data_IF_650968706852
#
_entry.id   IF_650968706852
#
_cell.length_a   1.000
_cell.length_b   1.000
_cell.length_c   1.000
_cell.angle_alpha   90.00
_cell.angle_beta   90.00
_cell.angle_gamma   90.00
#
_symmetry.space_group_name_H-M   'P 1'
#
loop_
_entity.id
_entity.type
_entity.pdbx_description
1 polymer ?
#
# COMPACT_ATOMS: atom_id res chain seq x y z
N UNK A 1 1.19 23.93 14.26
CA UNK A 1 1.09 22.86 15.05
C UNK A 1 1.80 21.59 14.68
N UNK A 2 2.11 21.62 13.30
CA UNK A 2 2.91 20.37 13.09
C UNK A 2 4.55 20.62 13.50
N UNK A 3 5.04 21.63 13.24
CA UNK A 3 6.57 21.94 13.92
C UNK A 3 7.15 21.58 15.54
N UNK A 4 6.23 20.91 16.32
CA UNK A 4 6.17 20.34 17.74
C UNK A 4 6.54 18.50 17.71
N UNK A 5 6.52 18.28 16.39
CA UNK A 5 6.38 16.35 16.48
C UNK A 5 7.02 16.52 15.09
N UNK A 6 8.41 15.24 15.49
CA UNK A 6 9.33 14.56 14.58
C UNK A 6 8.54 13.99 13.26
N UNK A 7 9.09 14.53 11.76
CA UNK A 7 7.94 13.66 10.96
C UNK A 7 8.16 11.84 11.19
N UNK A 8 8.62 11.34 11.55
CA UNK A 8 9.12 10.22 12.02
C UNK A 8 8.15 9.62 13.04
N UNK A 9 7.93 10.25 13.68
CA UNK A 9 7.01 10.06 15.04
C UNK A 9 5.36 10.61 14.62
N UNK A 10 5.33 11.65 13.88
CA UNK A 10 3.88 11.43 13.20
C UNK A 10 3.40 10.26 12.41
N UNK A 11 4.51 9.84 11.01
CA UNK A 11 4.15 8.61 10.07
C UNK A 11 4.03 7.47 11.44
N UNK A 12 4.46 7.18 12.45
CA UNK A 12 3.88 6.57 13.34
C UNK A 12 2.77 6.12 14.18
N UNK A 13 2.70 7.59 14.50
CA UNK A 13 1.28 7.75 14.82
C UNK A 13 0.27 6.98 13.88
N UNK A 14 0.29 7.66 12.98
CA UNK A 14 -0.69 7.84 11.17
C UNK A 14 -0.63 5.98 10.92
N UNK A 15 0.61 5.30 11.58
CA UNK A 15 0.50 3.77 11.19
C UNK A 15 -0.16 2.95 12.32
N UNK A 16 0.22 3.54 12.95
CA UNK A 16 -0.83 2.91 14.64
C UNK A 16 -1.86 3.11 14.59
N UNK A 17 -2.44 4.65 14.20
CA UNK A 17 -4.25 3.99 14.11
C UNK A 17 -4.76 3.80 13.06
N UNK A 18 -3.56 3.87 11.75
CA UNK A 18 -4.21 2.79 10.46
C UNK A 18 -4.73 1.80 10.92
N UNK A 19 -3.93 1.16 11.82
CA UNK A 19 -3.55 -0.14 11.85
C UNK A 19 -5.47 -0.83 13.18
N UNK A 20 -5.21 0.12 14.11
CA UNK A 20 -6.24 0.05 15.30
C UNK A 20 -8.19 0.37 14.44
N UNK A 21 -7.68 1.79 13.14
CA UNK A 21 -9.21 1.58 12.48
C UNK A 21 -9.38 0.26 11.50
N UNK A 22 -8.09 -0.35 11.24
CA UNK A 22 -8.11 -1.60 10.14
C UNK A 22 -9.14 -2.65 10.76
N UNK A 23 -8.21 -3.14 11.66
CA UNK A 23 -8.61 -3.69 12.90
C UNK A 23 -10.29 -4.18 12.73
N UNK A 24 -10.94 -2.49 13.94
CA UNK A 24 -12.46 -2.60 14.06
C UNK A 24 -13.16 -2.27 12.68
N UNK A 25 -12.57 -2.22 11.04
CA UNK A 25 -13.13 -2.36 9.98
C UNK A 25 -13.46 -3.60 9.49
N UNK A 26 -12.96 -4.58 9.76
CA UNK A 26 -12.84 -5.81 9.06
C UNK A 26 -13.55 -6.57 10.47
N UNK A 27 -13.44 -6.84 12.09
CA UNK A 27 -14.28 -7.46 12.67
C UNK A 27 -15.37 -7.53 12.70
N UNK A 28 -15.76 -8.60 12.92
CA UNK A 28 -17.34 -9.09 13.28
C UNK A 28 -18.03 -8.72 11.21
N UNK A 29 -17.54 -9.13 10.33
CA UNK A 29 -18.28 -9.16 8.59
C UNK A 29 -18.77 -10.42 8.99
N UNK A 30 -19.71 -10.71 8.61
CA UNK A 30 -20.97 -11.61 8.30
C UNK A 30 -20.30 -12.54 7.32
N UNK A 31 -19.82 -14.00 7.86
CA UNK A 31 -19.52 -15.27 7.31
C UNK A 31 -19.78 -15.37 5.64
N UNK A 32 -20.63 -14.94 5.14
CA UNK A 32 -20.59 -14.51 3.36
C UNK A 32 -19.56 -13.67 2.92
N UNK A 33 -19.44 -12.67 3.72
CA UNK A 33 -18.20 -11.88 3.25
C UNK A 33 -17.08 -12.09 3.44
N UNK A 34 -16.61 -13.16 4.01
CA UNK A 34 -14.98 -13.46 4.19
C UNK A 34 -14.38 -13.39 2.98
N UNK A 35 -15.33 -13.91 1.50
CA UNK A 35 -14.65 -14.33 0.15
C UNK A 35 -14.56 -13.30 -0.93
N UNK A 36 -15.12 -12.12 -0.49
CA UNK A 36 -15.44 -10.84 -1.45
C UNK A 36 -14.89 -9.96 -0.93
N UNK A 37 -14.45 -9.79 1.13
CA UNK A 37 -13.71 -8.93 1.72
C UNK A 37 -11.63 -9.37 1.30
N UNK A 38 -11.77 -10.67 0.81
CA UNK A 38 -10.19 -11.12 0.72
C UNK A 38 -10.02 -10.41 -0.90
N UNK A 39 -11.21 -10.65 -1.48
CA UNK A 39 -10.80 -9.65 -2.85
C UNK A 39 -10.24 -8.24 -2.96
N UNK A 40 -11.55 -7.37 -1.93
CA UNK A 40 -11.19 -6.11 -1.73
C UNK A 40 -9.79 -5.96 -1.07
N UNK A 41 -9.58 -6.94 0.11
CA UNK A 41 -7.90 -5.99 0.67
C UNK A 41 -6.78 -7.20 -0.96
N UNK A 42 -7.29 -7.56 -1.64
CA UNK A 42 -6.43 -7.62 -2.51
C UNK A 42 -6.34 -6.41 -3.27
N UNK A 43 -7.20 -6.27 -3.50
CA UNK A 43 -7.49 -4.94 -4.77
C UNK A 43 -6.63 -3.40 -4.51
N UNK A 44 -7.43 -3.38 -2.32
CA UNK A 44 -6.24 -2.34 -1.57
C UNK A 44 -4.71 -2.75 -1.68
N UNK A 45 -4.00 -3.56 -1.57
CA UNK A 45 -2.95 -4.26 -1.62
C UNK A 45 -2.13 -3.44 -3.12
N UNK A 46 -2.95 -3.11 -3.85
CA UNK A 46 -1.81 -3.04 -5.47
C UNK A 46 -1.85 -1.44 -5.34
N UNK A 47 -2.24 -0.88 -4.02
CA UNK A 47 -1.56 0.50 -3.83
C UNK A 47 0.22 0.16 -4.44
N UNK A 48 0.95 -0.80 -3.48
CA UNK A 48 1.98 -0.88 -4.24
C UNK A 48 2.67 -0.05 -5.81
N UNK A 49 2.08 -0.09 -6.72
CA UNK A 49 1.58 0.42 -8.05
C UNK A 49 2.46 2.23 -8.32
N UNK A 50 2.18 2.67 -7.00
CA UNK A 50 2.43 3.80 -6.65
C UNK A 50 3.53 4.19 -6.56
N UNK A 51 4.30 2.98 -5.42
CA UNK A 51 5.88 2.96 -4.96
C UNK A 51 6.60 2.48 -6.33
N UNK A 52 6.40 1.84 -7.02
CA UNK A 52 6.89 0.93 -8.42
C UNK A 52 6.59 1.97 -9.42
N UNK A 53 5.91 3.40 -9.73
CA UNK A 53 5.91 3.81 -10.87
C UNK A 53 6.60 5.10 -10.30
N UNK A 54 7.21 5.21 -9.03
CA UNK A 54 8.08 6.28 -8.48
C UNK A 54 9.44 5.74 -8.72
N UNK A 55 9.72 4.69 -8.57
CA UNK A 55 10.73 3.95 -9.05
C UNK A 55 11.22 3.83 -9.77
N UNK A 56 10.51 3.88 -11.00
CA UNK A 56 10.71 3.76 -12.26
C UNK A 56 10.63 5.06 -12.82
N UNK A 57 10.15 6.02 -12.67
CA UNK A 57 10.70 7.03 -13.01
C UNK A 57 11.78 8.39 -12.36
N UNK A 58 12.33 7.87 -11.06
CA UNK A 58 12.80 8.40 -10.32
C UNK A 58 14.46 8.00 -10.10
N UNK A 59 14.36 7.03 -10.56
CA UNK A 59 15.64 6.23 -10.78
C UNK A 59 16.57 6.33 -12.05
N UNK A 60 18.08 6.86 -11.31
CA UNK A 60 18.62 6.80 -13.15
C UNK A 60 19.78 5.92 -13.28
N UNK A 61 19.85 4.83 -12.15
CA UNK A 61 20.83 3.83 -12.92
C UNK A 61 20.28 2.59 -13.44
N UNK A 62 20.92 1.97 -14.46
CA UNK A 62 20.29 1.23 -15.40
C UNK A 62 19.26 0.18 -15.11
N UNK A 63 20.39 -0.48 -13.91
CA UNK A 63 19.82 -1.38 -12.98
C UNK A 63 18.67 -0.97 -12.32
N UNK A 64 18.31 0.01 -11.66
CA UNK A 64 17.29 0.60 -10.97
C UNK A 64 16.33 0.90 -11.43
N UNK A 65 16.40 1.64 -13.30
CA UNK A 65 15.24 1.55 -13.75
C UNK A 65 14.60 0.50 -14.44
N UNK A 66 15.37 -0.65 -14.68
CA UNK A 66 14.97 -1.85 -15.25
C UNK A 66 14.25 -2.53 -14.16
N UNK A 67 14.86 -2.43 -12.65
CA UNK A 67 13.98 -3.08 -11.80
C UNK A 67 12.54 -2.39 -11.47
N UNK A 68 12.71 -1.05 -11.83
CA UNK A 68 11.35 0.07 -11.35
C UNK A 68 10.25 -0.15 -12.81
N UNK A 69 10.56 -0.55 -13.41
CA UNK A 69 9.91 -1.27 -14.98
C UNK A 69 9.23 -2.47 -14.64
N UNK A 70 10.25 -3.30 -14.38
CA UNK A 70 9.31 -4.61 -13.97
C UNK A 70 8.46 -4.75 -12.80
N UNK A 71 8.69 -4.30 -11.50
CA UNK A 71 7.63 -4.01 -10.45
C UNK A 71 6.82 -2.76 -10.97
N UNK A 72 6.66 -2.19 -11.45
CA UNK A 72 5.40 -1.59 -12.30
C UNK A 72 4.49 -3.08 -13.19
N UNK A 73 5.04 -3.43 -13.86
CA UNK A 73 4.41 -4.68 -14.04
C UNK A 73 4.28 -5.89 -13.69
N UNK A 74 4.61 -6.01 -12.66
CA UNK A 74 3.97 -6.91 -11.69
C UNK A 74 3.10 -6.46 -10.91
N UNK A 75 2.82 -5.11 -10.32
CA UNK A 75 2.25 -4.67 -9.24
C UNK A 75 0.66 -3.95 -10.09
N UNK A 76 1.13 -4.01 -11.63
CA UNK A 76 0.03 -4.11 -12.85
C UNK A 76 -1.04 -4.89 -12.74
N UNK A 77 -0.78 -6.31 -12.45
CA UNK A 77 -1.36 -7.72 -12.17
C UNK A 77 -2.05 -7.89 -10.77
N UNK A 78 -1.62 -7.40 -9.94
CA UNK A 78 -2.27 -6.87 -8.82
C UNK A 78 -3.32 -5.85 -8.47
N UNK A 79 -3.32 -5.06 -9.58
CA UNK A 79 -4.06 -3.86 -9.53
C UNK A 79 -5.57 -4.58 -10.37
N UNK A 80 -5.37 -5.29 -11.47
CA UNK A 80 -6.60 -6.66 -11.77
C UNK A 80 -7.12 -7.48 -10.97
N UNK A 81 -6.32 -8.30 -9.91
CA UNK A 81 -6.68 -9.41 -9.57
C UNK A 81 -7.79 -8.97 -7.87
#
# INVERSE_FOLDING_TARGET
>A
MEDFISPGVYNLIIFVLAIYVGYHVVWNVTPALHTPLMAVTNAISAIVIVGAMLAAALTVTPLGKTMGTLAVALAAVNVIV
#
